data_IF_013140485589
#
_entry.id   IF_013140485589
#
_cell.length_a   1.000
_cell.length_b   1.000
_cell.length_c   1.000
_cell.angle_alpha   90.00
_cell.angle_beta   90.00
_cell.angle_gamma   90.00
#
_symmetry.space_group_name_H-M   'P 1'
#
loop_
_entity.id
_entity.type
_entity.pdbx_description
1 polymer ?
#
# COMPACT_ATOMS: atom_id res chain seq x y z
N UNK A 1 1.52 -6.34 20.48
CA UNK A 1 0.07 -6.67 19.61
C UNK A 1 -0.08 -7.60 19.48
N UNK A 2 -0.77 -8.25 19.77
CA UNK A 2 -1.92 -9.95 18.57
C UNK A 2 -1.46 -9.53 17.80
N UNK A 3 -1.24 -10.97 16.95
CA UNK A 3 -1.56 -11.10 15.53
C UNK A 3 -2.62 -10.29 14.66
N UNK A 4 -3.81 -10.72 15.04
CA UNK A 4 -5.21 -9.88 14.74
C UNK A 4 -4.76 -8.72 14.69
N UNK A 5 -4.53 -8.00 15.75
CA UNK A 5 -4.64 -6.87 15.87
C UNK A 5 -3.75 -5.86 14.78
N UNK A 6 -2.50 -6.71 14.24
CA UNK A 6 -1.46 -6.30 13.47
C UNK A 6 -2.22 -6.32 11.74
N UNK A 7 -3.36 -7.27 11.49
CA UNK A 7 -3.55 -7.76 10.80
C UNK A 7 -4.73 -6.82 10.39
N UNK A 8 -5.03 -6.52 11.11
CA UNK A 8 -6.18 -5.64 11.20
C UNK A 8 -6.05 -4.00 11.14
N UNK A 9 -5.01 -3.91 11.53
CA UNK A 9 -4.28 -2.49 11.23
C UNK A 9 -4.09 -2.67 10.07
N UNK A 10 -3.14 -3.55 9.20
CA UNK A 10 -2.37 -3.57 8.11
C UNK A 10 -3.35 -3.12 7.18
N UNK A 11 -5.16 -3.74 7.36
CA UNK A 11 -6.31 -3.77 6.54
C UNK A 11 -6.50 -2.51 6.28
N UNK A 12 -7.16 -2.02 7.24
CA UNK A 12 -7.39 -0.40 7.74
C UNK A 12 -6.29 0.69 6.92
N UNK A 13 -5.05 0.45 7.10
CA UNK A 13 -3.65 1.65 6.20
C UNK A 13 -3.65 1.16 4.62
N UNK A 14 -4.11 -0.19 4.32
CA UNK A 14 -4.70 -0.44 3.13
C UNK A 14 -5.68 0.01 2.21
N UNK A 15 -6.34 -0.03 2.81
CA UNK A 15 -7.59 0.92 3.19
C UNK A 15 -7.49 1.97 2.50
N UNK A 16 -7.32 2.51 3.62
CA UNK A 16 -7.20 4.14 3.68
C UNK A 16 -5.88 4.57 2.63
N UNK A 17 -4.61 4.02 2.11
CA UNK A 17 -4.07 4.05 1.47
C UNK A 17 -4.72 4.02 0.18
N UNK A 18 -5.80 3.16 -0.73
CA UNK A 18 -6.57 2.68 -1.85
C UNK A 18 -7.35 4.07 -1.90
N UNK A 19 -7.73 4.71 -0.95
CA UNK A 19 -8.86 5.98 -0.81
C UNK A 19 -8.10 6.94 -1.31
N UNK A 20 -7.17 6.96 -0.44
CA UNK A 20 -6.27 8.12 -1.23
C UNK A 20 -5.36 8.17 -2.83
N UNK A 21 -4.99 7.26 -3.02
CA UNK A 21 -4.76 6.70 -4.10
C UNK A 21 -5.71 7.01 -5.49
N UNK A 22 -7.34 6.92 -5.31
CA UNK A 22 -8.60 6.81 -6.24
C UNK A 22 -8.26 8.23 -5.81
N UNK A 23 -8.46 9.13 -4.77
CA UNK A 23 -8.40 10.43 -5.24
C UNK A 23 -7.32 11.19 -5.54
N UNK A 24 -6.28 11.03 -5.94
CA UNK A 24 -5.23 10.98 -6.37
C UNK A 24 -4.87 11.15 -7.59
N UNK A 25 -5.77 9.59 -8.56
CA UNK A 25 -5.62 9.12 -9.41
C UNK A 25 -7.46 10.37 -10.20
N UNK A 26 -8.69 10.23 -9.38
CA UNK A 26 -9.03 10.91 -10.44
C UNK A 26 -8.83 12.57 -10.03
N UNK A 27 -8.35 13.63 -9.24
CA UNK A 27 -7.94 14.40 -9.14
C UNK A 27 -6.77 14.89 -10.73
N UNK A 28 -6.11 13.66 -11.50
CA UNK A 28 -4.85 13.36 -11.97
C UNK A 28 -5.76 13.12 -13.50
N UNK A 29 -7.07 12.59 -13.06
CA UNK A 29 -7.51 12.03 -14.78
C UNK A 29 -7.35 10.76 -15.09
N UNK A 30 -6.84 10.10 -14.11
CA UNK A 30 -6.46 8.66 -13.96
C UNK A 30 -6.99 7.77 -13.08
N UNK A 31 -7.28 6.47 -13.66
CA UNK A 31 -7.73 5.06 -13.06
C UNK A 31 -6.72 4.48 -12.09
N UNK A 32 -6.96 4.47 -11.06
CA UNK A 32 -5.94 3.77 -9.96
C UNK A 32 -6.87 2.38 -10.31
N UNK A 33 -6.31 1.11 -10.66
CA UNK A 33 -6.53 -0.46 -11.09
C UNK A 33 -6.60 -0.88 -9.14
N UNK A 34 -7.53 -1.62 -8.88
CA UNK A 34 -7.44 -2.59 -7.88
C UNK A 34 -6.09 -2.42 -7.69
N UNK A 35 -5.69 -2.35 -6.34
CA UNK A 35 -4.95 -3.12 -5.44
C UNK A 35 -3.17 -2.05 -5.43
N UNK A 36 -3.80 -1.42 -3.89
CA UNK A 36 -2.64 -0.98 -3.16
C UNK A 36 -1.82 -2.18 -2.75
N UNK A 37 -0.35 -2.48 -2.85
CA UNK A 37 0.85 -3.15 -2.40
C UNK A 37 0.88 -2.67 -0.85
N UNK A 38 1.28 -2.96 0.49
CA UNK A 38 1.91 -2.72 1.62
C UNK A 38 3.22 -3.81 1.95
N UNK A 39 3.95 -2.56 2.27
CA UNK A 39 5.29 -3.58 2.99
C UNK A 39 4.93 -4.22 4.08
N UNK A 40 5.58 -5.40 4.32
CA UNK A 40 4.86 -6.28 5.46
C UNK A 40 5.57 -5.73 6.75
N UNK A 41 7.11 -4.98 6.43
CA UNK A 41 8.33 -4.78 7.38
C UNK A 41 7.67 -3.65 8.25
N UNK A 42 7.88 -2.38 7.13
CA UNK A 42 7.67 -0.99 7.27
C UNK A 42 5.84 -0.53 7.13
N UNK A 43 5.54 -0.88 6.40
CA UNK A 43 3.88 -0.50 6.36
C UNK A 43 4.14 0.18 5.08
N UNK A 44 4.47 0.82 4.27
CA UNK A 44 4.92 1.82 3.26
C UNK A 44 4.03 0.85 1.88
N UNK A 45 2.86 1.94 1.42
CA UNK A 45 2.12 1.90 0.70
C UNK A 45 2.78 1.41 -0.82
N UNK A 46 2.49 0.85 -1.78
CA UNK A 46 3.04 1.15 -3.15
C UNK A 46 1.96 0.97 -4.04
N UNK A 47 1.44 1.85 -5.03
CA UNK A 47 0.79 1.34 -6.03
C UNK A 47 0.87 0.41 -7.12
N UNK A 48 2.20 0.21 -7.56
CA UNK A 48 2.51 -0.68 -8.32
C UNK A 48 3.48 -1.94 -7.62
N UNK A 49 3.39 -3.23 -8.04
CA UNK A 49 4.06 -4.68 -7.25
C UNK A 49 5.43 -4.54 -8.00
N UNK A 50 5.76 -3.80 -8.82
CA UNK A 50 7.46 -3.42 -9.29
C UNK A 50 8.00 -2.54 -8.39
N UNK A 51 7.07 -0.88 -7.92
CA UNK A 51 7.37 -0.45 -6.59
C UNK A 51 7.92 -1.01 -5.54
N UNK A 52 6.92 -2.26 -5.12
CA UNK A 52 7.20 -2.82 -4.12
C UNK A 52 8.16 -3.75 -4.11
N UNK A 53 7.88 -4.18 -5.59
CA UNK A 53 9.54 -5.23 -5.13
C UNK A 53 10.85 -4.60 -5.23
N UNK A 54 10.50 -3.15 -5.86
CA UNK A 54 11.86 -2.04 -5.54
C UNK A 54 12.54 -1.86 -3.99
N UNK A 55 11.40 -1.50 -3.53
CA UNK A 55 11.46 -1.40 -2.02
C UNK A 55 11.66 -2.22 -1.31
N UNK A 56 11.58 -3.58 -1.67
CA UNK A 56 12.19 -4.68 -0.65
C UNK A 56 13.15 -5.13 -0.99
N UNK A 57 13.67 -4.68 -2.08
CA UNK A 57 15.35 -4.75 -2.21
C UNK A 57 16.13 -3.72 -1.57
N UNK A 58 15.62 -2.70 -1.61
CA UNK A 58 16.36 -1.32 -1.36
C UNK A 58 16.77 -1.21 -0.21
N UNK A 59 15.40 -1.68 0.79
CA UNK A 59 14.91 -1.00 2.41
C UNK A 59 15.35 -1.96 3.14
N UNK A 60 15.18 -3.14 2.64
CA UNK A 60 14.79 -4.36 3.49
C UNK A 60 15.78 -5.69 3.23
N UNK A 61 16.66 -5.48 2.37
CA UNK A 61 17.78 -6.43 1.82
C UNK A 61 18.18 -7.16 2.96
#
# INVERSE_FOLDING_TARGET
>A
MSSAVRRTWRRLVQSYNHLCAREDGATRGVTIPSGVWACDRCHAPHLELATLKHHLRTEHA
#
